data_IF_561608089419
#
_entry.id   IF_561608089419
#
_cell.length_a   1.000
_cell.length_b   1.000
_cell.length_c   1.000
_cell.angle_alpha   90.00
_cell.angle_beta   90.00
_cell.angle_gamma   90.00
#
_symmetry.space_group_name_H-M   'P 1'
#
loop_
_entity.id
_entity.type
_entity.pdbx_description
1 polymer ?
#
# COMPACT_ATOMS: atom_id res chain seq x y z
N UNK A 1 7.96 36.06 24.95
CA UNK A 1 7.79 35.37 23.39
C UNK A 1 8.55 34.14 22.92
N UNK A 2 8.60 33.57 24.05
CA UNK A 2 8.99 32.07 23.96
C UNK A 2 8.70 30.80 24.10
N UNK A 3 6.77 31.16 24.70
CA UNK A 3 6.02 30.34 24.59
C UNK A 3 5.26 30.08 23.35
N UNK A 4 4.92 31.60 23.11
CA UNK A 4 3.86 31.70 21.72
C UNK A 4 4.60 30.31 20.69
N UNK A 5 5.87 30.29 20.43
CA UNK A 5 6.73 29.35 19.37
C UNK A 5 6.34 27.82 19.36
N UNK A 6 6.45 27.70 20.67
CA UNK A 6 5.87 26.12 20.75
C UNK A 6 4.78 25.87 20.68
N UNK A 7 3.67 26.72 20.88
CA UNK A 7 2.17 26.13 20.45
C UNK A 7 1.91 26.40 18.66
N UNK A 8 2.58 27.42 17.83
CA UNK A 8 2.69 27.55 16.61
C UNK A 8 3.37 26.20 15.52
N UNK A 9 4.16 25.76 16.43
CA UNK A 9 5.20 24.22 16.01
C UNK A 9 3.75 23.24 16.06
N UNK A 10 3.36 23.25 17.36
CA UNK A 10 2.13 22.27 17.73
C UNK A 10 1.44 22.44 16.61
N UNK A 11 0.74 23.54 16.57
CA UNK A 11 -0.95 23.51 15.56
C UNK A 11 -0.67 23.40 13.79
N UNK A 12 1.19 23.83 13.58
CA UNK A 12 1.39 23.35 12.44
C UNK A 12 1.04 22.04 12.16
N UNK A 13 1.86 20.95 13.05
CA UNK A 13 1.70 19.67 12.97
C UNK A 13 0.56 18.92 13.12
N UNK A 14 -0.66 19.73 14.24
CA UNK A 14 -2.16 19.11 14.45
C UNK A 14 -3.04 19.51 13.15
N UNK A 15 -3.26 20.58 12.66
CA UNK A 15 -4.29 21.19 11.66
C UNK A 15 -4.32 20.12 10.78
N UNK A 16 -3.10 19.98 9.73
CA UNK A 16 -2.82 18.76 8.66
C UNK A 16 -3.14 17.59 8.26
N UNK A 17 -3.14 17.05 9.56
CA UNK A 17 -3.07 15.60 10.04
C UNK A 17 -4.86 15.80 10.47
N UNK A 18 -5.79 16.56 10.94
CA UNK A 18 -6.92 16.70 11.07
C UNK A 18 -7.66 16.53 9.97
N UNK A 19 -7.82 17.64 8.85
CA UNK A 19 -7.95 17.91 7.77
C UNK A 19 -7.87 16.44 6.82
N UNK A 20 -6.98 15.86 6.95
CA UNK A 20 -7.11 14.78 5.88
C UNK A 20 -7.40 13.19 6.39
N UNK A 21 -7.35 12.88 7.90
CA UNK A 21 -8.44 12.39 8.54
C UNK A 21 -9.83 12.72 7.94
N UNK A 22 -10.52 13.67 8.32
CA UNK A 22 -12.03 14.04 8.27
C UNK A 22 -12.19 13.54 6.75
N UNK A 23 -11.71 13.57 6.24
CA UNK A 23 -11.82 13.84 4.56
C UNK A 23 -12.10 12.62 3.85
N UNK A 24 -11.29 11.46 4.67
CA UNK A 24 -11.59 10.22 3.73
C UNK A 24 -12.60 9.37 4.98
N UNK A 25 -13.33 9.74 6.15
CA UNK A 25 -14.39 9.53 6.08
C UNK A 25 -15.29 10.72 6.11
N UNK A 26 -16.16 10.35 4.94
CA UNK A 26 -17.52 11.27 4.08
C UNK A 26 -18.61 11.78 5.64
N UNK A 27 -18.64 12.47 5.95
CA UNK A 27 -19.20 13.36 6.97
C UNK A 27 -20.92 12.75 6.07
N UNK A 28 -21.35 12.39 6.46
CA UNK A 28 -23.17 11.69 6.79
C UNK A 28 -23.74 11.97 8.13
N UNK A 29 -23.26 12.88 8.65
CA UNK A 29 -24.50 13.69 9.58
C UNK A 29 -24.83 15.27 9.46
N UNK A 30 -25.71 15.50 8.72
CA UNK A 30 -26.29 16.54 9.23
C UNK A 30 -27.45 16.37 7.66
N UNK A 31 -28.31 15.49 7.95
CA UNK A 31 -29.26 15.34 6.80
C UNK A 31 -30.26 13.80 7.48
N UNK A 32 -30.98 14.53 8.63
CA UNK A 32 -32.08 13.79 8.73
C UNK A 32 -32.50 13.87 10.54
N UNK A 33 -33.07 15.22 10.82
CA UNK A 33 -33.85 15.18 11.97
C UNK A 33 -34.98 16.38 11.56
N UNK A 34 -36.24 15.84 11.77
CA UNK A 34 -37.12 16.58 11.04
C UNK A 34 -38.03 17.25 12.08
N UNK A 35 -36.74 18.51 13.11
CA UNK A 35 -37.91 19.37 14.11
C UNK A 35 -36.76 20.26 14.24
N UNK A 36 -36.48 21.31 13.54
CA UNK A 36 -36.08 22.36 13.29
C UNK A 36 -36.52 23.57 12.09
N UNK A 37 -37.95 23.81 12.74
CA UNK A 37 -38.60 25.07 12.30
C UNK A 37 -38.13 26.24 13.39
N UNK A 38 -37.09 26.58 13.50
CA UNK A 38 -36.38 28.17 13.40
C UNK A 38 -34.95 28.17 13.96
N UNK A 39 -34.41 28.34 12.59
CA UNK A 39 -32.56 28.33 12.82
C UNK A 39 -32.37 29.77 12.18
N UNK A 40 -33.22 30.73 11.84
CA UNK A 40 -33.45 32.58 12.07
C UNK A 40 -33.62 33.14 13.21
N UNK A 41 -33.13 32.84 14.11
CA UNK A 41 -33.90 33.76 15.40
C UNK A 41 -32.41 33.92 16.61
N UNK A 42 -31.31 33.00 15.88
CA UNK A 42 -29.91 33.29 17.06
C UNK A 42 -29.12 33.55 16.09
N UNK A 43 -28.76 35.18 15.43
CA UNK A 43 -27.83 36.03 15.02
C UNK A 43 -28.27 37.08 14.96
N UNK A 44 -27.98 37.75 16.28
CA UNK A 44 -27.57 39.39 16.45
C UNK A 44 -26.89 39.44 17.45
N UNK A 45 -25.37 39.07 17.81
CA UNK A 45 -24.35 39.93 18.52
C UNK A 45 -23.42 39.08 18.41
N UNK A 46 -23.03 38.64 17.14
CA UNK A 46 -21.36 38.23 16.71
C UNK A 46 -20.42 39.46 16.28
N UNK A 47 -19.84 39.63 17.00
CA UNK A 47 -18.65 40.90 16.94
C UNK A 47 -18.02 40.26 15.38
N UNK A 48 -17.41 41.50 14.98
CA UNK A 48 -17.30 40.97 13.34
C UNK A 48 -15.95 40.15 13.25
N UNK A 49 -14.95 40.18 14.73
CA UNK A 49 -14.12 39.03 14.84
C UNK A 49 -14.29 37.83 14.84
N UNK A 50 -15.44 37.33 15.48
CA UNK A 50 -16.17 36.20 15.23
C UNK A 50 -16.54 35.48 14.15
N UNK A 51 -17.28 36.54 13.03
CA UNK A 51 -17.68 36.70 11.81
C UNK A 51 -16.59 36.03 11.00
N UNK A 52 -15.49 36.53 10.87
CA UNK A 52 -14.28 36.60 10.40
C UNK A 52 -13.80 35.32 10.98
N UNK A 53 -13.70 35.17 12.31
CA UNK A 53 -13.13 33.39 12.92
C UNK A 53 -14.24 32.25 12.26
N UNK A 54 -15.50 32.53 12.02
CA UNK A 54 -16.33 31.09 11.71
C UNK A 54 -16.11 31.52 9.85
N UNK A 55 -16.00 32.70 9.35
CA UNK A 55 -15.31 32.52 7.66
C UNK A 55 -14.04 31.63 7.53
N UNK A 56 -13.30 31.53 8.81
CA UNK A 56 -11.95 31.60 8.25
C UNK A 56 -12.16 30.01 8.83
N UNK A 57 -12.57 29.52 9.97
CA UNK A 57 -12.41 28.65 10.05
C UNK A 57 -13.66 27.55 8.61
N UNK A 58 -14.04 28.22 8.45
CA UNK A 58 -14.88 27.17 7.10
C UNK A 58 -14.34 27.00 5.91
N UNK A 59 -13.28 28.62 5.28
CA UNK A 59 -12.81 28.49 4.16
C UNK A 59 -11.36 27.16 4.47
N UNK A 60 -10.72 27.42 6.21
CA UNK A 60 -9.77 25.75 6.46
C UNK A 60 -10.71 25.01 6.37
N UNK A 61 -11.90 24.81 6.33
CA UNK A 61 -12.78 23.28 6.70
C UNK A 61 -12.87 22.57 4.85
N UNK A 62 -13.42 23.53 4.16
CA UNK A 62 -13.33 23.92 2.69
C UNK A 62 -12.16 23.70 2.04
N UNK A 63 -11.24 24.03 2.45
CA UNK A 63 -10.10 24.32 1.48
C UNK A 63 -9.55 22.56 2.08
N UNK A 64 -9.47 21.95 2.84
CA UNK A 64 -9.42 20.67 3.56
C UNK A 64 -10.00 19.24 2.54
N UNK A 65 -10.76 19.60 2.05
CA UNK A 65 -11.71 18.64 1.58
C UNK A 65 -11.26 18.65 -0.10
N UNK A 66 -10.07 19.22 -1.07
CA UNK A 66 -9.62 19.33 -2.05
C UNK A 66 -9.25 17.90 -2.19
N UNK A 67 -9.65 16.92 -3.10
CA UNK A 67 -8.92 15.91 -3.60
C UNK A 67 -7.78 15.94 -4.62
N UNK A 68 -7.11 15.58 -3.50
CA UNK A 68 -5.41 16.01 -3.51
C UNK A 68 -4.98 15.59 -4.78
N UNK A 69 -5.45 14.39 -5.68
CA UNK A 69 -4.61 14.00 -7.02
C UNK A 69 -5.32 14.59 -7.61
N UNK A 70 -6.32 15.64 -8.19
CA UNK A 70 -6.55 16.26 -8.81
C UNK A 70 -5.59 17.20 -9.30
N UNK A 71 -4.72 17.80 -8.14
CA UNK A 71 -3.36 18.42 -8.78
C UNK A 71 -2.37 18.07 -9.27
N UNK A 72 -2.12 16.35 -9.27
CA UNK A 72 -1.22 15.84 -10.30
C UNK A 72 -1.49 15.37 -11.87
N UNK A 73 -2.71 15.43 -12.13
CA UNK A 73 -3.87 15.03 -13.61
C UNK A 73 -2.98 15.05 -14.85
N UNK A 74 -2.58 16.65 -14.40
CA UNK A 74 -1.83 16.96 -15.71
C UNK A 74 -0.61 16.63 -16.27
N UNK A 75 0.03 15.64 -15.49
CA UNK A 75 1.27 14.80 -15.16
C UNK A 75 0.67 13.74 -16.03
N UNK A 76 -0.19 13.12 -16.15
CA UNK A 76 -0.38 11.91 -17.14
C UNK A 76 -1.51 12.34 -18.35
N UNK A 77 -0.52 13.33 -19.29
CA UNK A 77 -1.73 13.74 -20.75
C UNK A 77 -1.51 12.25 -21.33
N UNK A 78 -0.65 10.93 -21.59
CA UNK A 78 -0.94 10.30 -22.37
C UNK A 78 -2.17 9.78 -22.12
N UNK A 79 -2.41 9.29 -23.97
CA UNK A 79 -3.63 8.21 -23.80
C UNK A 79 -3.26 6.95 -25.21
N UNK A 80 -3.80 6.25 -24.52
CA UNK A 80 -4.00 4.55 -25.43
C UNK A 80 -5.00 4.67 -26.77
N UNK A 81 -4.10 4.67 -27.69
CA UNK A 81 -4.68 4.60 -28.89
C UNK A 81 -5.75 3.44 -28.99
N UNK A 82 -5.36 2.30 -28.50
CA UNK A 82 -6.39 0.55 -28.30
C UNK A 82 -6.61 0.45 -27.13
N UNK A 83 -6.62 1.73 -26.43
CA UNK A 83 -7.20 0.99 -24.80
C UNK A 83 -6.52 -0.10 -23.85
N UNK A 84 -4.80 -0.59 -24.31
CA UNK A 84 -4.33 -1.58 -24.44
C UNK A 84 -3.02 -1.29 -23.55
N UNK A 85 -2.54 -1.92 -22.68
CA UNK A 85 -1.07 -1.23 -22.39
C UNK A 85 -0.02 -1.63 -23.45
N UNK A 86 0.67 -1.18 -23.51
CA UNK A 86 2.18 -1.40 -24.47
C UNK A 86 3.44 -0.72 -23.41
N UNK A 87 4.36 -1.95 -23.11
CA UNK A 87 5.11 -1.93 -22.11
C UNK A 87 6.49 -1.67 -22.85
N UNK A 88 6.06 -1.37 -23.93
CA UNK A 88 7.62 -0.62 -24.51
C UNK A 88 7.68 0.89 -24.17
N UNK A 89 6.42 1.22 -24.15
CA UNK A 89 6.63 2.66 -23.64
C UNK A 89 6.50 3.06 -22.01
N UNK A 90 7.07 3.80 -21.20
CA UNK A 90 7.42 4.01 -19.97
C UNK A 90 6.02 4.66 -19.40
N UNK A 91 5.28 5.37 -19.83
CA UNK A 91 3.90 5.83 -19.85
C UNK A 91 2.96 5.04 -19.24
N UNK A 92 3.31 3.89 -19.68
CA UNK A 92 2.27 2.36 -19.22
C UNK A 92 3.25 2.01 -17.73
N UNK A 93 4.34 2.41 -17.45
CA UNK A 93 4.66 1.87 -16.12
C UNK A 93 4.39 2.88 -15.06
N UNK A 94 3.77 2.19 -13.75
CA UNK A 94 3.59 3.42 -12.30
C UNK A 94 5.00 4.16 -11.61
N UNK A 95 6.03 2.52 -12.21
CA UNK A 95 7.47 2.46 -11.72
C UNK A 95 8.55 1.89 -12.51
N UNK A 96 9.41 2.68 -13.11
CA UNK A 96 10.29 2.29 -13.82
C UNK A 96 12.18 2.94 -13.15
N UNK A 97 12.92 2.42 -13.79
CA UNK A 97 14.34 2.72 -13.22
C UNK A 97 14.59 3.85 -14.39
N UNK A 98 14.35 3.56 -15.27
CA UNK A 98 14.40 4.90 -16.27
C UNK A 98 13.46 6.09 -16.97
N UNK A 99 12.87 6.11 -15.54
CA UNK A 99 11.95 7.42 -14.89
C UNK A 99 12.02 7.80 -13.66
N UNK A 100 11.93 9.14 -13.44
CA UNK A 100 11.33 9.72 -12.01
C UNK A 100 10.25 9.72 -11.95
N UNK A 101 10.00 8.73 -10.68
CA UNK A 101 8.56 8.96 -10.09
C UNK A 101 8.38 8.37 -8.78
N UNK A 102 7.15 8.69 -7.86
CA UNK A 102 7.13 8.53 -6.44
C UNK A 102 7.66 7.31 -5.89
N UNK A 103 8.01 6.46 -6.67
CA UNK A 103 8.39 5.28 -5.85
C UNK A 103 10.43 5.56 -5.69
N UNK A 104 10.91 5.97 -6.18
CA UNK A 104 12.05 6.82 -5.54
C UNK A 104 12.44 7.54 -4.43
N UNK A 105 11.33 8.20 -4.40
CA UNK A 105 10.72 8.63 -2.74
C UNK A 105 11.52 8.34 -1.79
N UNK A 106 12.56 8.74 -0.77
CA UNK A 106 12.53 8.56 0.65
C UNK A 106 12.10 9.31 1.57
N UNK A 107 11.90 8.78 2.75
CA UNK A 107 11.45 9.52 3.76
C UNK A 107 12.79 10.75 4.13
N UNK A 108 12.71 11.91 4.64
CA UNK A 108 13.29 12.76 5.23
C UNK A 108 14.34 11.99 6.17
N UNK A 109 14.03 11.18 6.77
CA UNK A 109 15.14 10.63 7.73
C UNK A 109 16.36 9.64 7.06
N UNK A 110 16.26 8.79 5.82
CA UNK A 110 16.48 8.01 5.24
C UNK A 110 17.74 8.65 4.06
N UNK A 111 17.34 9.64 3.62
CA UNK A 111 17.89 10.49 2.54
C UNK A 111 19.41 10.13 2.37
N UNK A 112 20.46 9.93 3.40
CA UNK A 112 21.40 9.68 3.19
C UNK A 112 21.82 8.01 4.01
N UNK A 113 20.69 7.18 3.67
CA UNK A 113 21.10 5.62 4.04
C UNK A 113 21.71 5.43 2.52
N UNK A 114 23.07 4.38 2.80
CA UNK A 114 23.44 3.89 1.32
C UNK A 114 22.65 3.25 0.42
N UNK A 115 22.53 3.48 -1.22
CA UNK A 115 21.66 2.64 -2.07
C UNK A 115 22.46 2.14 -2.85
N UNK A 116 21.91 0.69 -3.06
CA UNK A 116 22.09 0.17 -4.34
C UNK A 116 21.22 -0.40 -5.17
N UNK A 117 21.40 -1.38 -6.54
CA UNK A 117 20.35 -1.39 -7.45
C UNK A 117 20.23 -3.23 -7.27
N UNK A 118 21.27 -3.63 -6.81
CA UNK A 118 20.92 -5.42 -6.42
C UNK A 118 20.59 -5.93 -6.73
N UNK A 119 19.18 -5.96 -6.78
CA UNK A 119 18.08 -6.80 -6.94
C UNK A 119 16.74 -5.67 -7.71
N UNK A 120 16.14 -6.80 -8.58
CA UNK A 120 14.60 -5.65 -9.08
C UNK A 120 13.70 -6.39 -8.10
N UNK A 121 12.72 -5.07 -7.91
CA UNK A 121 11.47 -5.32 -7.23
C UNK A 121 10.46 -5.19 -8.35
N UNK A 122 9.55 -6.41 -8.65
CA UNK A 122 8.47 -6.10 -9.15
C UNK A 122 7.42 -5.67 -8.40
N UNK A 123 6.78 -4.92 -8.58
CA UNK A 123 5.97 -4.20 -7.39
C UNK A 123 4.44 -4.23 -8.09
N UNK A 124 3.44 -5.22 -7.61
CA UNK A 124 2.23 -4.72 -8.23
C UNK A 124 1.22 -3.99 -7.64
N UNK A 125 0.71 -2.68 -7.32
CA UNK A 125 -0.09 -2.41 -6.94
C UNK A 125 -1.17 -2.52 -6.63
N UNK A 126 -2.25 -1.73 -5.75
CA UNK A 126 -3.43 -2.05 -5.49
C UNK A 126 -4.28 -1.64 -6.25
N UNK A 127 -5.87 -1.49 -6.48
CA UNK A 127 -6.85 -1.17 -7.00
C UNK A 127 -6.94 0.52 -6.35
N UNK A 128 -6.25 1.54 -6.96
CA UNK A 128 -6.99 2.77 -6.96
C UNK A 128 -8.02 3.36 -7.84
N UNK A 129 -8.91 2.38 -8.47
CA UNK A 129 -9.86 2.69 -8.87
C UNK A 129 -10.94 2.11 -7.94
N UNK A 130 -11.39 3.66 -7.26
CA UNK A 130 -12.62 3.04 -6.01
C UNK A 130 -13.87 3.80 -5.85
N UNK A 131 -13.80 4.81 -7.09
CA UNK A 131 -14.73 5.89 -7.18
C UNK A 131 -16.36 5.40 -7.45
N UNK A 132 -17.16 4.71 -6.20
CA UNK A 132 -18.61 4.08 -6.34
C UNK A 132 -19.04 4.70 -7.51
N UNK A 133 -18.88 6.21 -8.33
CA UNK A 133 -19.58 6.55 -9.14
C UNK A 133 -19.48 6.01 -10.55
N UNK A 134 -18.35 5.34 -10.25
CA UNK A 134 -17.75 4.54 -11.51
C UNK A 134 -17.92 3.20 -11.93
N UNK A 135 -18.71 2.69 -10.88
CA UNK A 135 -19.02 1.00 -10.65
C UNK A 135 -19.33 0.83 -11.70
N UNK A 136 -19.77 1.70 -12.83
CA UNK A 136 -20.83 1.62 -14.07
C UNK A 136 -19.44 0.81 -14.95
N UNK A 137 -18.24 0.99 -14.82
CA UNK A 137 -17.43 0.20 -15.40
C UNK A 137 -16.62 -0.93 -14.37
N UNK A 138 -16.40 -2.56 -15.44
CA UNK A 138 -15.18 -2.92 -13.82
C UNK A 138 -13.71 -3.08 -14.02
N UNK A 139 -13.48 -2.18 -15.24
CA UNK A 139 -11.68 -1.86 -15.02
C UNK A 139 -11.40 -0.42 -15.10
N UNK A 140 -10.49 0.12 -14.83
CA UNK A 140 -9.92 1.49 -14.93
C UNK A 140 -9.49 1.53 -16.11
N UNK A 141 -9.51 2.65 -16.68
CA UNK A 141 -8.62 2.68 -18.10
C UNK A 141 -7.32 2.92 -17.93
N UNK A 142 -6.28 2.28 -18.82
CA UNK A 142 -5.34 2.25 -18.77
C UNK A 142 -4.24 3.85 -18.46
N UNK A 143 -5.55 4.86 -19.20
CA UNK A 143 -4.98 6.33 -19.64
C UNK A 143 -5.53 7.39 -19.00
N UNK A 144 -6.36 6.84 -17.74
CA UNK A 144 -7.49 7.31 -16.71
C UNK A 144 -5.98 8.17 -16.23
N UNK A 145 -6.26 9.90 -16.27
CA UNK A 145 -5.38 10.62 -15.80
C UNK A 145 -5.12 10.42 -14.29
N UNK A 146 -6.56 10.56 -13.37
CA UNK A 146 -7.11 10.74 -11.94
C UNK A 146 -6.17 9.26 -11.30
N UNK A 147 -6.72 8.27 -11.98
CA UNK A 147 -6.58 6.98 -11.66
C UNK A 147 -4.73 6.83 -11.68
N UNK A 148 -4.48 7.16 -12.43
CA UNK A 148 -3.00 7.02 -12.59
C UNK A 148 -2.03 8.21 -11.52
N UNK A 149 -2.74 9.11 -11.53
CA UNK A 149 -1.77 10.34 -10.51
C UNK A 149 -2.62 9.56 -8.89
N UNK A 150 -3.46 9.12 -9.15
CA UNK A 150 -4.08 8.25 -7.35
C UNK A 150 -2.85 6.85 -7.21
N UNK A 151 -3.07 6.39 -8.28
CA UNK A 151 -1.58 5.13 -8.18
C UNK A 151 -0.37 5.71 -7.73
N UNK A 152 0.07 6.76 -8.81
CA UNK A 152 1.36 7.12 -8.05
C UNK A 152 1.46 8.02 -6.60
N UNK A 153 0.72 9.21 -6.46
CA UNK A 153 0.56 9.54 -5.25
C UNK A 153 0.36 9.03 -4.22
N UNK A 154 -0.05 7.69 -4.48
CA UNK A 154 -0.33 7.01 -3.27
C UNK A 154 0.29 5.69 -2.72
N UNK A 155 -0.20 4.63 -3.59
CA UNK A 155 0.38 3.17 -3.55
C UNK A 155 1.86 3.38 -4.01
N UNK A 156 2.18 3.64 -4.80
CA UNK A 156 3.91 3.51 -5.22
C UNK A 156 4.60 4.80 -4.09
N UNK A 157 4.62 5.63 -4.09
CA UNK A 157 4.68 6.48 -3.29
C UNK A 157 4.83 5.52 -2.09
N UNK A 158 3.85 5.88 -1.21
CA UNK A 158 3.75 4.95 0.46
C UNK A 158 4.35 3.55 0.36
N UNK A 159 3.92 3.08 -0.66
CA UNK A 159 4.20 1.06 -0.59
C UNK A 159 5.66 0.92 -1.19
N UNK A 160 5.36 0.98 -2.92
CA UNK A 160 6.45 0.72 -3.73
C UNK A 160 7.91 1.23 -3.39
N UNK A 161 8.09 2.35 -2.63
CA UNK A 161 9.16 3.14 -2.23
C UNK A 161 9.59 2.25 -0.92
N UNK A 162 8.91 1.69 -0.50
CA UNK A 162 9.32 0.51 0.85
C UNK A 162 10.83 -0.23 0.20
N UNK A 163 10.86 -0.61 -0.74
CA UNK A 163 11.95 -1.66 -1.87
C UNK A 163 12.72 -0.91 -2.02
N UNK A 164 13.20 0.40 -2.87
CA UNK A 164 13.82 1.06 -3.29
C UNK A 164 15.55 1.44 -2.19
N UNK A 165 15.74 0.87 -1.44
CA UNK A 165 17.01 0.82 -0.54
C UNK A 165 18.18 0.63 -1.78
N UNK A 166 17.76 -1.13 -1.92
CA UNK A 166 18.60 -1.97 -2.65
C UNK A 166 17.97 -2.59 -3.85
N UNK A 167 17.08 -1.90 -4.09
CA UNK A 167 16.36 -2.66 -5.76
C UNK A 167 15.80 -1.51 -6.73
N UNK A 168 16.25 -2.28 -8.02
CA UNK A 168 15.34 -1.20 -8.79
C UNK A 168 13.68 -1.51 -8.90
N UNK A 169 13.01 -0.65 -9.02
CA UNK A 169 11.25 -0.71 -9.07
C UNK A 169 11.04 -0.68 -10.22
N UNK A 170 10.01 -1.26 -10.28
CA UNK A 170 9.18 -2.20 -11.51
C UNK A 170 7.96 -2.32 -11.43
N UNK A 171 7.10 -1.36 -11.90
CA UNK A 171 5.53 -1.34 -11.21
C UNK A 171 4.63 -1.16 -12.41
N UNK A 172 3.81 -2.02 -13.29
CA UNK A 172 3.24 -1.94 -14.21
C UNK A 172 1.98 -1.33 -14.34
N UNK A 173 1.59 -0.14 -14.54
CA UNK A 173 -0.07 0.27 -14.88
C UNK A 173 -1.06 -1.01 -15.67
N UNK A 174 -1.75 -1.54 -15.02
CA UNK A 174 -2.50 -2.42 -15.59
C UNK A 174 -3.94 -1.94 -15.16
N UNK A 175 -4.97 -2.09 -16.09
CA UNK A 175 -6.83 -2.11 -16.15
C UNK A 175 -7.27 -2.80 -14.86
N UNK A 176 -6.99 -1.91 -14.38
CA UNK A 176 -6.82 -2.82 -12.53
C UNK A 176 -9.18 -2.51 -12.22
N UNK A 177 -9.08 -3.61 -11.65
CA UNK A 177 -10.26 -4.04 -11.66
C UNK A 177 -11.11 -3.20 -10.02
N UNK A 178 -12.40 -2.54 -10.68
CA UNK A 178 -12.80 -1.65 -9.74
C UNK A 178 -12.85 -2.53 -8.38
N UNK A 179 -12.87 -1.44 -7.51
CA UNK A 179 -12.71 -2.21 -5.58
C UNK A 179 -14.19 -2.36 -5.67
N UNK A 180 -15.32 -2.73 -6.22
CA UNK A 180 -16.80 -3.25 -5.78
C UNK A 180 -16.55 -4.85 -6.24
N UNK A 181 -15.67 -4.89 -6.99
CA UNK A 181 -15.57 -6.40 -7.24
C UNK A 181 -15.27 -7.13 -6.69
N UNK A 182 -14.62 -6.62 -4.93
CA UNK A 182 -14.21 -7.38 -3.51
C UNK A 182 -15.24 -7.65 -2.51
N UNK A 183 -16.47 -6.91 -2.93
CA UNK A 183 -17.63 -6.86 -2.31
C UNK A 183 -19.30 -7.63 -2.68
N UNK A 184 -18.64 -7.84 -3.52
CA UNK A 184 -20.21 -8.24 -4.56
C UNK A 184 -20.24 -10.09 -4.28
N UNK A 185 -21.18 -11.05 -4.83
CA UNK A 185 -21.05 -12.43 -4.91
C UNK A 185 -19.82 -12.23 -5.97
N UNK A 186 -19.53 -13.51 -5.87
CA UNK A 186 -18.62 -13.99 -6.99
C UNK A 186 -19.12 -14.28 -8.29
N UNK A 187 -18.91 -13.13 -9.48
CA UNK A 187 -19.85 -12.67 -10.66
C UNK A 187 -18.84 -13.17 -12.00
N UNK A 188 -19.58 -13.31 -12.87
CA UNK A 188 -18.71 -13.79 -14.12
C UNK A 188 -18.13 -12.24 -14.26
N UNK A 189 -18.26 -11.25 -13.96
CA UNK A 189 -17.96 -9.80 -14.18
C UNK A 189 -16.54 -9.45 -13.36
N UNK A 190 -16.97 -10.07 -12.51
CA UNK A 190 -15.71 -9.71 -11.51
C UNK A 190 -14.19 -10.69 -11.61
N UNK A 191 -14.66 -11.78 -12.17
CA UNK A 191 -13.76 -12.57 -12.87
C UNK A 191 -13.06 -11.97 -13.76
N UNK A 192 -14.20 -11.89 -14.98
CA UNK A 192 -13.43 -11.46 -16.16
C UNK A 192 -12.59 -9.91 -15.68
N UNK A 193 -12.97 -9.10 -14.98
CA UNK A 193 -12.48 -8.03 -14.58
C UNK A 193 -11.19 -8.62 -14.10
N UNK A 194 -10.96 -9.47 -13.22
CA UNK A 194 -9.32 -9.73 -12.46
C UNK A 194 -9.02 -10.55 -13.40
N UNK A 195 -8.96 -11.25 -14.15
CA UNK A 195 -8.38 -11.27 -15.70
C UNK A 195 -8.06 -10.46 -16.49
N UNK A 196 -8.46 -9.68 -16.75
CA UNK A 196 -8.31 -8.51 -17.86
C UNK A 196 -6.74 -7.97 -17.03
N UNK A 197 -6.87 -7.68 -15.84
CA UNK A 197 -6.38 -6.64 -15.05
C UNK A 197 -4.96 -7.97 -15.15
N UNK A 198 -4.89 -9.14 -14.59
CA UNK A 198 -3.94 -10.65 -14.27
C UNK A 198 -3.12 -10.54 -15.65
N UNK A 199 -3.93 -10.24 -17.03
CA UNK A 199 -3.15 -10.49 -18.33
C UNK A 199 -2.34 -9.06 -18.84
N UNK A 200 -2.68 -8.10 -18.39
CA UNK A 200 -1.85 -6.98 -18.25
C UNK A 200 -0.58 -7.22 -17.61
N UNK A 201 -1.05 -7.32 -16.18
CA UNK A 201 0.27 -7.62 -14.98
C UNK A 201 1.70 -8.70 -15.61
N UNK A 202 1.00 -9.93 -16.41
CA UNK A 202 1.37 -10.84 -17.49
C UNK A 202 2.45 -10.25 -17.79
N UNK A 203 1.60 -9.61 -18.89
CA UNK A 203 2.21 -9.45 -20.10
C UNK A 203 3.31 -8.00 -19.65
N UNK A 204 3.12 -7.53 -18.30
CA UNK A 204 4.28 -6.70 -18.31
C UNK A 204 5.12 -7.13 -17.55
N UNK A 205 5.29 -7.65 -16.55
CA UNK A 205 6.54 -9.08 -16.42
C UNK A 205 7.01 -10.04 -16.94
N UNK A 206 6.49 -10.29 -17.97
CA UNK A 206 6.99 -10.91 -19.35
C UNK A 206 8.29 -10.06 -20.00
N UNK A 207 7.80 -8.70 -20.11
CA UNK A 207 8.55 -7.55 -20.88
C UNK A 207 9.48 -7.13 -20.25
N UNK A 208 9.60 -7.14 -18.80
CA UNK A 208 10.10 -7.35 -17.83
C UNK A 208 11.51 -8.12 -17.93
N UNK A 209 11.03 -9.41 -17.77
CA UNK A 209 11.85 -10.64 -18.01
C UNK A 209 12.58 -10.40 -18.72
N UNK A 210 12.43 -10.24 -19.92
CA UNK A 210 12.98 -9.98 -21.57
C UNK A 210 14.02 -8.96 -21.71
N UNK A 211 13.49 -7.49 -21.66
CA UNK A 211 14.31 -6.35 -21.67
C UNK A 211 14.89 -5.98 -20.57
N UNK A 212 14.44 -6.15 -19.57
CA UNK A 212 15.18 -5.62 -18.23
C UNK A 212 15.78 -6.19 -17.26
N UNK A 213 15.62 -7.62 -17.16
CA UNK A 213 15.97 -8.72 -16.08
C UNK A 213 17.40 -8.34 -15.85
N UNK A 214 17.70 -9.29 -17.11
CA UNK A 214 19.18 -9.69 -17.44
C UNK A 214 19.85 -10.62 -16.19
N UNK A 215 18.87 -11.31 -15.87
CA UNK A 215 19.37 -12.75 -14.90
C UNK A 215 19.30 -11.85 -13.28
N UNK A 216 19.22 -10.67 -12.97
CA UNK A 216 19.71 -10.23 -11.62
C UNK A 216 18.49 -10.62 -10.56
N UNK A 217 18.53 -10.85 -9.16
CA UNK A 217 17.47 -11.05 -8.30
C UNK A 217 16.22 -10.53 -8.39
N UNK A 218 15.07 -11.54 -7.88
CA UNK A 218 13.72 -11.21 -8.19
C UNK A 218 13.37 -10.97 -7.10
N UNK A 219 12.41 -10.09 -6.62
CA UNK A 219 11.38 -9.37 -5.78
C UNK A 219 9.97 -9.49 -5.87
N UNK A 220 9.10 -10.21 -5.53
CA UNK A 220 8.10 -10.16 -5.67
C UNK A 220 7.30 -9.29 -4.95
N UNK A 221 6.67 -7.97 -4.74
CA UNK A 221 5.84 -7.31 -4.01
C UNK A 221 4.64 -6.77 -4.67
N UNK A 222 3.92 -6.42 -3.58
CA UNK A 222 2.60 -6.84 -3.69
C UNK A 222 1.38 -6.43 -2.62
N UNK A 223 0.13 -5.26 -3.13
CA UNK A 223 -0.66 -5.26 -2.10
C UNK A 223 -2.13 -5.63 -3.15
N UNK A 224 -3.30 -5.96 -2.09
CA UNK A 224 -4.55 -6.27 -1.85
C UNK A 224 -4.25 -6.49 -3.49
N UNK A 225 -5.41 -5.84 -4.48
CA UNK A 225 -5.74 -6.96 -5.63
C UNK A 225 -4.58 -7.36 -6.26
N UNK A 226 -3.58 -6.50 -6.05
CA UNK A 226 -2.15 -6.44 -6.79
C UNK A 226 -1.47 -7.63 -5.79
N UNK A 227 -1.87 -8.43 -4.82
CA UNK A 227 -1.23 -9.53 -4.44
C UNK A 227 -2.20 -11.01 -5.02
N UNK A 228 -3.57 -10.84 -5.51
CA UNK A 228 -3.70 -11.73 -6.26
C UNK A 228 -3.02 -11.94 -7.56
N UNK A 229 -2.81 -10.83 -8.25
CA UNK A 229 -2.44 -10.64 -9.85
C UNK A 229 -0.68 -11.62 -9.07
N UNK A 230 -0.23 -11.21 -8.02
CA UNK A 230 0.84 -12.05 -7.67
C UNK A 230 1.31 -13.61 -7.38
N UNK A 231 -0.06 -13.69 -6.71
CA UNK A 231 -0.15 -15.20 -6.93
C UNK A 231 -0.37 -16.12 -7.74
N UNK A 232 -1.09 -15.32 -9.01
CA UNK A 232 -1.18 -16.13 -10.35
C UNK A 232 0.24 -16.01 -11.08
N UNK A 233 0.89 -15.00 -10.90
CA UNK A 233 2.26 -14.81 -11.57
C UNK A 233 3.06 -15.68 -10.79
N UNK A 234 3.31 -15.92 -9.57
CA UNK A 234 3.98 -16.53 -8.90
C UNK A 234 3.95 -18.38 -8.85
N UNK A 235 2.54 -18.83 -9.24
CA UNK A 235 2.12 -19.98 -10.23
C UNK A 235 2.85 -20.25 -11.26
N UNK A 236 2.34 -19.49 -12.51
CA UNK A 236 2.60 -19.24 -14.08
C UNK A 236 4.66 -18.89 -14.17
N UNK A 237 5.16 -18.51 -13.33
CA UNK A 237 6.34 -17.85 -13.72
C UNK A 237 7.51 -18.66 -12.76
N UNK A 238 7.08 -18.89 -11.60
CA UNK A 238 8.15 -19.31 -10.25
C UNK A 238 7.87 -20.83 -9.46
N UNK A 239 6.68 -20.93 -9.10
CA UNK A 239 6.48 -22.21 -8.76
C UNK A 239 6.51 -23.21 -9.36
N UNK A 240 7.85 -24.49 -8.96
CA UNK A 240 8.07 -25.54 -9.44
C UNK A 240 8.82 -24.83 -11.25
N UNK A 241 9.41 -24.18 -11.37
CA UNK A 241 10.26 -23.16 -12.48
C UNK A 241 11.65 -22.86 -12.24
N UNK A 242 12.53 -23.01 -13.53
CA UNK A 242 13.70 -22.81 -13.26
C UNK A 242 14.13 -21.21 -12.66
N UNK A 243 12.90 -20.21 -13.00
CA UNK A 243 13.31 -18.76 -12.86
C UNK A 243 13.19 -18.44 -11.20
N UNK A 244 12.58 -19.80 -10.38
CA UNK A 244 12.40 -19.92 -8.76
C UNK A 244 13.52 -19.64 -8.45
N UNK A 245 14.95 -19.99 -8.60
CA UNK A 245 16.29 -19.97 -8.77
C UNK A 245 16.62 -18.32 -8.11
N UNK A 246 15.74 -17.77 -9.08
CA UNK A 246 15.89 -16.31 -9.18
C UNK A 246 15.37 -15.28 -8.20
N UNK A 247 14.42 -16.04 -7.16
CA UNK A 247 13.19 -15.84 -6.75
C UNK A 247 13.98 -15.22 -5.13
N UNK A 248 14.33 -13.81 -4.61
CA UNK A 248 15.03 -13.90 -3.49
C UNK A 248 13.81 -13.85 -2.44
N UNK A 249 12.66 -13.40 -2.44
CA UNK A 249 11.16 -13.58 -1.91
C UNK A 249 10.18 -12.96 -2.69
N UNK A 250 8.54 -13.22 -2.16
CA UNK A 250 7.87 -12.69 -2.75
C UNK A 250 6.85 -12.51 -1.23
N UNK A 251 6.32 -10.89 -1.11
CA UNK A 251 5.71 -10.42 -0.39
C UNK A 251 4.14 -10.49 -0.96
N UNK A 252 3.58 -11.25 -0.67
CA UNK A 252 1.86 -11.04 -1.37
C UNK A 252 1.17 -10.36 -0.24
N UNK A 253 0.82 -9.45 -0.08
CA UNK A 253 0.66 -8.05 1.10
C UNK A 253 -1.07 -8.13 0.68
N UNK A 254 -1.47 -7.91 1.66
CA UNK A 254 -3.45 -8.02 1.34
C UNK A 254 -3.98 -8.68 0.80
N UNK A 255 -3.89 -9.77 0.96
CA UNK A 255 -4.89 -10.97 0.20
C UNK A 255 -4.34 -12.32 1.27
N UNK A 256 -6.23 -13.38 0.93
CA UNK A 256 -5.89 -14.67 1.57
C UNK A 256 -4.62 -15.61 0.60
N UNK A 257 -3.72 -15.90 1.11
CA UNK A 257 -2.82 -16.76 0.59
C UNK A 257 -3.37 -18.06 1.28
N UNK A 258 -3.08 -18.56 0.62
CA UNK A 258 -3.35 -20.24 0.89
C UNK A 258 -2.46 -21.08 0.48
N UNK A 259 -1.28 -22.42 1.27
CA UNK A 259 -1.02 -23.02 1.29
C UNK A 259 -1.01 -24.58 -0.06
N UNK A 260 -1.84 -24.25 -0.44
CA UNK A 260 -2.40 -25.07 -1.49
C UNK A 260 -1.74 -24.13 -2.86
N UNK A 261 -1.93 -23.01 -2.60
CA UNK A 261 -2.04 -22.42 -3.94
C UNK A 261 -0.37 -22.84 -4.78
N UNK A 262 0.12 -23.23 -3.64
CA UNK A 262 1.64 -23.19 -4.91
C UNK A 262 2.41 -25.00 -4.48
N UNK A 263 2.40 -25.71 -5.34
CA UNK A 263 3.05 -26.61 -5.81
C UNK A 263 4.61 -26.81 -4.71
N UNK A 264 5.63 -26.00 -5.14
CA UNK A 264 6.71 -25.86 -4.18
C UNK A 264 6.94 -24.86 -3.71
N UNK A 265 6.70 -23.50 -3.78
CA UNK A 265 6.84 -22.56 -3.00
C UNK A 265 6.13 -22.57 -1.61
N UNK A 266 6.59 -22.20 -0.80
CA UNK A 266 6.47 -22.35 0.79
C UNK A 266 6.55 -20.98 1.69
N UNK A 267 5.87 -20.68 2.63
CA UNK A 267 5.93 -19.61 3.47
C UNK A 267 6.99 -19.49 3.84
N UNK A 268 7.83 -18.25 4.43
CA UNK A 268 9.40 -18.11 4.89
C UNK A 268 9.10 -18.73 6.23
N UNK A 269 10.12 -19.66 6.48
CA UNK A 269 10.32 -20.28 7.97
C UNK A 269 11.07 -19.20 8.85
N UNK A 270 12.45 -18.46 8.34
CA UNK A 270 13.48 -17.77 9.02
C UNK A 270 13.60 -16.30 8.18
N UNK A 271 14.15 -15.40 9.12
CA UNK A 271 14.24 -13.78 8.44
C UNK A 271 15.21 -13.89 7.36
N UNK A 272 16.22 -14.85 7.09
CA UNK A 272 16.88 -14.51 6.26
C UNK A 272 16.51 -15.64 4.86
N UNK A 273 15.61 -16.66 4.82
CA UNK A 273 15.54 -17.21 3.97
C UNK A 273 14.90 -17.06 2.77
N UNK A 274 15.62 -17.55 1.76
CA UNK A 274 15.15 -16.87 -0.07
C UNK A 274 13.79 -17.98 -0.43
N UNK A 275 13.70 -17.53 -2.00
CA UNK A 275 13.14 -18.68 -2.47
C UNK A 275 11.50 -18.80 -1.79
N UNK A 276 11.02 -18.11 -1.08
CA UNK A 276 10.11 -18.24 -0.25
C UNK A 276 8.74 -17.15 0.04
N UNK A 277 8.18 -17.54 0.33
CA UNK A 277 6.72 -16.25 0.48
C UNK A 277 6.84 -15.86 1.81
N UNK A 278 6.04 -14.37 1.78
CA UNK A 278 5.66 -13.96 2.70
C UNK A 278 3.89 -13.27 2.46
N UNK A 279 3.15 -13.76 3.23
CA UNK A 279 1.68 -12.55 3.48
C UNK A 279 0.81 -12.17 4.84
N UNK A 280 0.74 -10.98 4.53
CA UNK A 280 -0.23 -10.94 5.79
C UNK A 280 -0.98 -10.08 5.05
N UNK A 281 -2.29 -9.16 6.35
CA UNK A 281 -3.72 -8.28 6.50
C UNK A 281 -3.67 -7.89 7.48
N UNK A 282 -3.63 -6.90 8.11
CA UNK A 282 -3.48 -6.18 9.16
C UNK A 282 -5.13 -5.88 9.48
N UNK A 283 -5.84 -6.61 10.67
CA UNK A 283 -6.95 -5.93 11.86
C UNK A 283 -6.34 -5.36 12.98
N UNK A 284 -6.93 -4.55 13.31
CA UNK A 284 -7.18 -4.84 14.90
C UNK A 284 -7.48 -5.69 15.81
N UNK A 285 -6.85 -5.85 16.81
CA UNK A 285 -6.75 -6.86 18.19
C UNK A 285 -8.14 -6.71 18.14
N UNK A 286 -9.04 -7.90 18.54
CA UNK A 286 -10.40 -8.38 18.65
C UNK A 286 -11.33 -7.66 17.63
N UNK A 287 -11.10 -7.08 16.41
CA UNK A 287 -11.92 -7.04 15.35
C UNK A 287 -12.05 -8.02 14.57
N UNK A 288 -13.35 -8.85 14.23
CA UNK A 288 -13.65 -9.53 13.15
C UNK A 288 -14.07 -9.12 11.81
N UNK A 289 -13.09 -8.75 11.00
CA UNK A 289 -14.02 -8.47 9.52
C UNK A 289 -15.18 -9.42 8.89
N UNK A 290 -15.67 -9.45 8.16
CA UNK A 290 -16.82 -10.21 7.85
C UNK A 290 -16.04 -11.48 6.67
N UNK A 291 -15.03 -10.68 6.23
CA UNK A 291 -14.19 -11.88 4.98
C UNK A 291 -13.92 -12.39 5.78
N UNK A 292 -13.09 -12.39 6.92
CA UNK A 292 -12.35 -13.30 7.78
C UNK A 292 -12.71 -14.38 8.08
N UNK A 293 -14.17 -14.13 8.82
CA UNK A 293 -15.41 -14.78 9.22
C UNK A 293 -15.65 -16.48 8.43
N UNK A 294 -15.33 -15.46 6.81
CA UNK A 294 -15.77 -16.79 6.08
C UNK A 294 -14.64 -17.59 5.67
N UNK A 295 -13.51 -17.15 6.21
CA UNK A 295 -12.55 -17.98 5.43
C UNK A 295 -12.03 -18.71 6.95
N UNK A 296 -12.67 -18.85 8.10
CA UNK A 296 -12.65 -19.75 9.54
C UNK A 296 -11.67 -21.12 9.28
N UNK A 297 -12.61 -21.64 7.98
CA UNK A 297 -12.64 -22.77 8.27
C UNK A 297 -11.16 -23.64 7.43
N UNK A 298 -10.70 -22.53 6.33
CA UNK A 298 -9.65 -22.44 5.92
C UNK A 298 -8.22 -21.81 6.77
N UNK A 299 -8.87 -21.10 7.66
CA UNK A 299 -7.71 -20.16 9.16
C UNK A 299 -6.29 -21.22 8.33
N UNK A 300 -6.29 -22.22 9.15
CA UNK A 300 -5.05 -22.87 9.54
C UNK A 300 -4.09 -23.26 7.94
N UNK A 301 -4.95 -23.20 6.81
CA UNK A 301 -4.29 -23.38 5.65
C UNK A 301 -3.48 -21.83 5.02
N UNK A 302 -3.86 -21.11 5.51
CA UNK A 302 -3.73 -19.80 5.25
C UNK A 302 -1.87 -19.02 5.95
N UNK A 303 -1.31 -18.74 4.80
CA UNK A 303 -0.06 -17.80 4.70
C UNK A 303 0.17 -16.86 5.61
N UNK A 304 0.74 -16.77 6.89
CA UNK A 304 0.43 -15.27 7.54
C UNK A 304 2.34 -15.42 7.77
N UNK A 305 2.92 -13.85 7.72
CA UNK A 305 3.70 -13.78 8.18
C UNK A 305 3.55 -12.50 8.99
N UNK A 306 4.55 -12.78 10.05
CA UNK A 306 4.71 -11.43 10.70
C UNK A 306 5.82 -10.85 10.59
N UNK A 307 5.56 -9.31 10.13
CA UNK A 307 6.40 -8.42 9.25
C UNK A 307 7.48 -7.92 10.34
N UNK A 308 7.44 -8.31 11.97
CA UNK A 308 8.12 -8.18 12.91
C UNK A 308 8.65 -8.80 13.34
N UNK A 309 8.88 -10.61 12.94
CA UNK A 309 9.58 -11.54 13.53
C UNK A 309 10.54 -12.01 11.69
N UNK A 310 9.53 -11.96 10.56
CA UNK A 310 9.37 -12.47 9.86
C UNK A 310 9.36 -14.31 9.93
N UNK A 311 9.15 -14.78 11.01
CA UNK A 311 8.36 -15.87 11.24
C UNK A 311 7.06 -16.33 11.07
N UNK A 312 6.35 -17.13 10.58
CA UNK A 312 4.94 -17.60 11.19
C UNK A 312 4.57 -17.67 12.27
N UNK A 313 5.31 -17.58 13.44
CA UNK A 313 4.88 -17.68 14.44
C UNK A 313 3.76 -16.98 14.79
N UNK A 314 3.06 -17.57 15.95
CA UNK A 314 1.51 -16.92 16.69
C UNK A 314 1.78 -16.33 17.57
N UNK A 315 3.38 -15.97 18.24
CA UNK A 315 3.47 -15.38 19.59
C UNK A 315 3.40 -14.35 18.97
N UNK A 316 2.93 -12.98 20.16
CA UNK A 316 2.60 -11.56 19.83
C UNK A 316 4.12 -11.31 20.18
N UNK A 317 4.18 -10.51 19.36
CA UNK A 317 5.69 -9.45 18.78
C UNK A 317 5.06 -8.20 19.43
N UNK A 318 5.90 -7.55 20.01
CA UNK A 318 5.80 -6.30 20.92
C UNK A 318 6.16 -5.53 19.68
N UNK A 319 5.45 -3.92 20.06
CA UNK A 319 5.81 -2.48 18.95
C UNK A 319 7.21 -2.16 19.04
N UNK A 320 8.13 -2.53 20.25
CA UNK A 320 9.43 -2.37 20.70
C UNK A 320 10.31 -2.89 19.59
N UNK A 321 9.59 -3.69 18.46
CA UNK A 321 10.32 -4.63 17.40
C UNK A 321 9.84 -4.04 15.85
N UNK A 322 9.08 -3.22 15.63
CA UNK A 322 8.82 -1.84 15.33
C UNK A 322 9.95 -0.77 14.56
N UNK A 323 10.43 -1.34 13.40
CA UNK A 323 11.76 -0.02 12.98
C UNK A 323 12.02 1.04 12.81
N UNK A 324 10.13 1.09 12.38
CA UNK A 324 9.43 2.42 11.76
C UNK A 324 8.25 2.28 11.13
N UNK A 325 7.27 3.09 10.95
CA UNK A 325 6.55 3.07 10.10
C UNK A 325 6.16 5.05 9.35
N UNK A 326 5.67 4.35 7.76
CA UNK A 326 5.83 6.27 6.79
C UNK A 326 4.07 6.17 7.11
N UNK A 327 3.88 7.52 7.55
CA UNK A 327 2.41 7.60 7.35
C UNK A 327 2.02 8.77 5.97
N UNK A 328 1.06 9.36 6.13
CA UNK A 328 0.57 9.71 4.87
C UNK A 328 1.19 11.56 4.30
N UNK A 329 2.30 11.62 5.52
CA UNK A 329 2.98 13.15 5.50
C UNK A 329 4.28 12.40 4.70
N UNK A 330 4.84 11.02 4.63
CA UNK A 330 5.91 10.92 4.16
C UNK A 330 7.26 11.10 5.15
N UNK A 331 7.45 12.06 5.06
CA UNK A 331 8.65 12.84 6.06
C UNK A 331 9.15 12.45 7.23
N UNK A 332 8.16 11.51 8.24
CA UNK A 332 8.71 11.19 9.14
C UNK A 332 8.66 9.94 9.62
N UNK A 333 9.63 9.21 10.38
CA UNK A 333 9.26 7.44 10.82
C UNK A 333 9.15 7.52 12.18
N UNK A 334 8.45 7.07 11.89
CA UNK A 334 7.36 6.96 13.34
C UNK A 334 7.73 5.15 13.96
N UNK A 335 8.98 5.19 14.93
CA UNK A 335 9.42 3.94 15.84
C UNK A 335 7.87 3.71 16.43
N UNK A 336 7.94 2.19 17.00
CA UNK A 336 7.47 2.03 18.23
C UNK A 336 5.95 1.62 17.84
N UNK A 337 5.36 1.73 16.36
CA UNK A 337 3.69 2.48 15.73
C UNK A 337 2.62 0.53 15.83
N UNK A 338 3.13 -0.20 15.39
CA UNK A 338 2.48 -1.21 15.11
C UNK A 338 3.18 -2.48 15.89
N UNK A 339 2.51 -2.95 16.69
CA UNK A 339 2.82 -4.77 17.01
C UNK A 339 2.19 -5.86 16.13
N UNK A 340 2.72 -6.67 16.35
CA UNK A 340 1.95 -7.80 15.26
C UNK A 340 1.45 -9.19 16.37
N UNK A 341 0.70 -9.87 16.22
CA UNK A 341 0.33 -11.46 16.30
C UNK A 341 -0.58 -11.90 15.30
N UNK A 342 -0.37 -13.03 15.04
CA UNK A 342 -1.10 -14.07 13.44
C UNK A 342 -1.82 -14.86 14.94
N UNK A 343 -3.34 -14.78 14.34
CA UNK A 343 -4.34 -16.01 14.94
C UNK A 343 -5.69 -15.40 13.43
N UNK A 344 -6.65 -16.44 13.48
CA UNK A 344 -7.15 -17.11 12.66
C UNK A 344 -6.62 -16.72 11.05
N UNK A 345 -5.61 -16.61 10.66
CA UNK A 345 -5.41 -16.62 9.54
C UNK A 345 -5.04 -15.27 8.94
N UNK A 346 -4.76 -14.81 9.76
CA UNK A 346 -4.37 -13.31 10.12
C UNK A 346 -3.97 -12.32 10.87
N UNK A 347 -3.03 -11.18 10.35
CA UNK A 347 -2.12 -10.34 11.25
C UNK A 347 -3.42 -9.61 12.26
N UNK A 348 -2.96 -9.61 13.59
CA UNK A 348 -3.65 -8.35 14.02
C UNK A 348 -2.51 -7.71 14.68
N UNK A 349 -2.96 -6.14 15.26
CA UNK A 349 -2.40 -5.30 15.56
C UNK A 349 -2.80 -4.30 17.24
N UNK A 350 -2.81 -4.33 17.45
CA UNK A 350 -3.77 -3.06 18.82
C UNK A 350 -3.50 -1.83 17.99
N UNK A 351 -3.80 -0.73 18.37
CA UNK A 351 -4.43 0.10 17.37
C UNK A 351 -2.66 1.14 17.61
N UNK A 352 -2.32 1.34 16.25
CA UNK A 352 -0.68 1.79 16.51
C UNK A 352 -0.91 3.16 17.25
N UNK A 353 0.44 3.11 17.02
CA UNK A 353 0.99 4.29 18.09
C UNK A 353 1.90 5.32 17.53
N UNK A 354 0.81 6.64 17.33
CA UNK A 354 1.78 7.93 16.47
C UNK A 354 1.25 9.06 17.14
N UNK A 355 1.93 10.39 16.95
CA UNK A 355 0.86 11.48 17.15
C UNK A 355 -0.32 11.72 16.40
N UNK A 356 -1.27 11.81 17.40
CA UNK A 356 -2.69 12.01 16.94
C UNK A 356 -3.23 10.52 16.65
N UNK A 357 -3.20 9.47 16.73
CA UNK A 357 -3.62 8.42 16.66
C UNK A 357 -5.40 7.87 17.56
N UNK A 358 -4.90 8.51 18.14
CA UNK A 358 -6.65 8.55 19.16
C UNK A 358 -7.61 8.98 18.33
N UNK A 359 -7.40 9.68 16.72
CA UNK A 359 -8.43 9.73 15.91
C UNK A 359 -8.64 8.99 15.25
N UNK A 360 -7.45 8.12 14.92
CA UNK A 360 -7.27 6.90 14.08
C UNK A 360 -8.13 5.66 14.77
N UNK A 361 -9.62 6.01 13.89
CA UNK A 361 -10.91 5.08 14.76
C UNK A 361 -11.04 3.71 13.83
N UNK A 362 -10.29 3.65 12.80
CA UNK A 362 -11.00 2.19 11.95
C UNK A 362 -10.40 1.12 12.83
N UNK A 363 -10.89 0.27 12.07
CA UNK A 363 -10.61 -1.25 12.95
C UNK A 363 -9.76 -2.14 11.67
N UNK A 364 -10.08 -1.84 10.54
CA UNK A 364 -9.24 -2.02 8.93
C UNK A 364 -7.79 -1.54 9.04
N UNK A 365 -6.92 -1.94 9.22
CA UNK A 365 -5.17 -1.49 8.88
C UNK A 365 -4.68 -1.96 7.52
N UNK A 366 -5.68 -2.70 7.02
CA UNK A 366 -5.15 -3.19 5.66
C UNK A 366 -4.25 -2.38 4.78
N UNK A 367 -5.27 -1.67 4.32
CA UNK A 367 -4.86 -0.01 3.85
C UNK A 367 -2.90 0.42 4.18
N UNK A 368 -2.46 -0.01 4.83
CA UNK A 368 -1.16 0.17 6.23
C UNK A 368 -0.61 -1.21 6.18
N UNK A 369 -0.87 -2.17 5.72
CA UNK A 369 -0.28 -3.38 5.46
C UNK A 369 1.51 -3.23 5.60
N UNK A 370 1.81 -2.53 4.36
CA UNK A 370 2.99 -2.01 4.31
C UNK A 370 3.72 -0.92 5.36
N UNK A 371 2.94 -0.04 4.76
CA UNK A 371 3.06 1.56 5.88
C UNK A 371 3.55 1.27 7.27
N UNK A 372 2.89 0.64 7.64
CA UNK A 372 3.11 0.19 9.13
C UNK A 372 4.21 -0.58 9.49
N UNK A 373 5.08 -1.56 8.87
CA UNK A 373 6.24 -1.95 8.59
C UNK A 373 7.40 -1.62 7.53
N UNK A 374 6.85 -0.71 7.33
CA UNK A 374 8.10 0.01 5.74
C UNK A 374 9.50 0.01 6.47
N UNK A 375 10.09 0.19 7.74
CA UNK A 375 11.28 -0.14 7.90
C UNK A 375 11.86 -1.45 8.30
N UNK A 376 11.04 -2.10 8.51
CA UNK A 376 11.17 -3.52 9.01
C UNK A 376 11.07 -4.34 7.41
N UNK A 377 10.08 -4.23 6.73
CA UNK A 377 10.27 -4.46 5.15
C UNK A 377 11.86 -4.10 4.22
N UNK A 378 11.99 -3.03 4.67
CA UNK A 378 13.45 -2.63 4.34
C UNK A 378 14.47 -3.44 4.79
N UNK A 379 14.35 -3.12 6.08
CA UNK A 379 15.80 -4.11 6.43
C UNK A 379 15.78 -5.64 6.18
N UNK A 380 14.41 -6.26 5.97
CA UNK A 380 14.35 -7.84 5.66
C UNK A 380 15.18 -7.73 4.24
N UNK A 381 13.95 -7.03 3.40
CA UNK A 381 14.95 -6.83 2.39
C UNK A 381 16.66 -6.94 2.17
N UNK A 382 16.93 -5.75 2.78
CA UNK A 382 18.74 -6.32 2.83
C UNK A 382 18.96 -7.34 3.23
N UNK A 383 18.77 -8.09 4.40
CA UNK A 383 19.10 -8.99 4.82
C UNK A 383 18.78 -10.22 4.26
N UNK A 384 17.67 -10.62 3.46
CA UNK A 384 17.21 -11.45 2.36
C UNK A 384 18.67 -11.39 0.79
N UNK A 385 18.87 -10.32 0.79
CA UNK A 385 19.29 -9.78 -0.46
C UNK A 385 21.03 -10.97 0.12
N UNK A 386 21.54 -10.29 1.17
CA UNK A 386 22.67 -10.35 1.51
C UNK A 386 23.02 -12.44 1.88
N UNK A 387 21.81 -12.98 2.47
CA UNK A 387 22.02 -13.70 1.99
C UNK A 387 21.33 -15.15 0.80
N UNK A 388 21.03 -14.32 0.18
CA UNK A 388 21.01 -14.54 -1.42
C UNK A 388 22.29 -14.61 -2.27
N UNK A 389 23.40 -13.79 -2.39
CA UNK A 389 24.11 -13.64 -2.63
C UNK A 389 25.35 -14.68 -1.85
N UNK A 390 25.38 -14.62 -0.61
CA UNK A 390 26.11 -16.22 0.12
C UNK A 390 26.05 -17.41 -0.28
N UNK A 391 24.45 -17.63 -0.90
CA UNK A 391 24.14 -19.01 -1.18
C UNK A 391 24.46 -19.24 -2.70
N UNK A 392 24.38 -17.91 -3.81
CA UNK A 392 24.81 -18.65 -4.69
C UNK A 392 26.29 -18.29 -5.39
N UNK A 393 27.16 -17.97 -4.20
CA UNK A 393 28.47 -18.24 -4.93
C UNK A 393 29.19 -16.42 -5.44
N UNK A 394 28.10 -15.34 -5.69
CA UNK A 394 28.32 -14.21 -6.02
C UNK A 394 28.49 -13.19 -4.73
N UNK A 395 29.82 -13.59 -4.06
CA UNK A 395 30.04 -12.78 -2.85
C UNK A 395 30.05 -11.58 -3.59
N UNK A 396 29.03 -10.51 -2.48
CA UNK A 396 28.59 -9.05 -2.71
C UNK A 396 29.41 -8.81 -0.89
N UNK A 397 30.36 -8.22 -1.00
CA UNK A 397 30.46 -7.38 0.43
C UNK A 397 29.93 -5.81 0.82
N UNK A 398 28.54 -6.29 1.21
CA UNK A 398 28.18 -5.09 1.69
C UNK A 398 29.01 -3.89 2.37
N UNK A 399 29.22 -3.03 1.79
CA UNK A 399 30.16 -1.88 2.24
C UNK A 399 29.18 -0.73 3.03
#
# INVERSE_FOLDING_TARGET
MTKIRGIYSTMQNIVPFFINFFCQQRIIFLCHCPKYHNFYRILPDMSSKNVIFCLFALILVISGCADKYQAYRSQYPFKSPTGQPDYSNLDYWAAHPAKKDPSDSIPRPLCTEPRDTLADVFFIHPTTFTDKKAATRSNAAIDDDYINAKTDYSTILFQASAFNQQSRVFSPRYRQAHIGNFYGADSAIAKQSLQLAYSDVRNAFRYYLQQYNAGRPIIIASHSQGALMAIELLKEFFDNTPLQQQLVVAYVVGWPLETKNFVSLRACAQPAQTNCVCSWRTYKMGYEAPWVKKEKERSASLIVTNPLSWTTDTGFVSRQANKGSVLTRFNTIYKNTADAQIKNGVLYSYRPHFPGSFLYRTDNYHIGDINLYYLNIRENVRERLAAYFQTTGKGHSLQ
#
